data_IF_946010000126
#
_entry.id   IF_946010000126
#
_cell.length_a   1.000
_cell.length_b   1.000
_cell.length_c   1.000
_cell.angle_alpha   90.00
_cell.angle_beta   90.00
_cell.angle_gamma   90.00
#
_symmetry.space_group_name_H-M   'P 1'
#
loop_
_entity.id
_entity.type
_entity.pdbx_description
1 polymer ?
#
# COMPACT_ATOMS: atom_id res chain seq x y z
N UNK A 1 -14.47 -12.17 -1.91
CA UNK A 1 -13.46 -10.91 -1.28
C UNK A 1 -14.13 -9.39 -1.96
N UNK A 2 -14.55 -8.46 -1.50
CA UNK A 2 -14.79 -7.38 -1.40
C UNK A 2 -14.29 -6.12 -2.00
N UNK A 3 -13.16 -6.33 -1.28
CA UNK A 3 -12.01 -5.65 -1.71
C UNK A 3 -11.10 -6.12 -2.87
N UNK A 4 -10.71 -5.06 -3.93
CA UNK A 4 -9.91 -5.23 -4.79
C UNK A 4 -8.16 -4.23 -4.37
N UNK A 5 -7.43 -4.84 -4.57
CA UNK A 5 -6.02 -3.93 -4.17
C UNK A 5 -5.39 -3.67 -5.31
N UNK A 6 -4.61 -2.67 -5.85
CA UNK A 6 -3.84 -2.83 -6.97
C UNK A 6 -2.25 -1.53 -6.74
N UNK A 7 -1.49 -1.85 -6.86
CA UNK A 7 0.29 -1.14 -6.24
C UNK A 7 0.17 -1.18 -7.90
N UNK A 8 0.52 0.68 -8.31
CA UNK A 8 1.42 1.00 -9.43
C UNK A 8 2.77 1.45 -9.14
N UNK A 9 3.19 1.04 -9.72
CA UNK A 9 4.95 1.66 -9.62
C UNK A 9 5.12 2.39 -11.08
N UNK A 10 5.77 3.85 -10.64
CA UNK A 10 6.53 4.60 -11.52
C UNK A 10 7.71 5.25 -10.96
N UNK A 11 8.82 5.18 -12.69
CA UNK A 11 10.24 5.61 -12.00
C UNK A 11 10.40 6.66 -12.88
N UNK A 12 11.07 7.53 -12.10
CA UNK A 12 11.73 9.26 -12.60
C UNK A 12 12.47 9.52 -11.38
N UNK A 13 13.93 8.92 -11.11
CA UNK A 13 15.02 9.68 -10.29
C UNK A 13 14.60 8.91 -8.97
N UNK A 14 13.35 8.79 -8.68
CA UNK A 14 12.87 8.00 -7.52
C UNK A 14 11.75 7.01 -8.08
N UNK A 15 11.69 5.86 -7.31
CA UNK A 15 10.40 5.44 -7.14
C UNK A 15 9.12 5.52 -6.47
N UNK A 16 8.07 5.57 -7.15
CA UNK A 16 6.39 6.15 -7.04
C UNK A 16 5.59 5.59 -7.16
N UNK A 17 5.15 4.99 -5.90
CA UNK A 17 4.36 3.80 -5.76
C UNK A 17 2.59 4.28 -5.28
N UNK A 18 1.55 4.10 -6.39
CA UNK A 18 0.14 4.36 -6.02
C UNK A 18 -0.56 2.84 -5.73
N UNK A 19 -0.72 2.88 -4.05
CA UNK A 19 -1.59 1.81 -3.85
C UNK A 19 -3.06 2.29 -3.86
N UNK A 20 -3.55 1.13 -4.47
CA UNK A 20 -5.26 1.97 -4.22
C UNK A 20 -6.10 0.81 -3.91
N UNK A 21 -7.05 0.89 -2.42
CA UNK A 21 -8.12 -0.16 -2.76
C UNK A 21 -9.61 0.03 -2.71
N UNK A 22 -9.81 -0.51 -3.35
CA UNK A 22 -11.82 -0.57 -4.18
C UNK A 22 -12.81 -1.65 -3.46
N UNK A 23 -13.75 -1.15 -2.64
CA UNK A 23 -15.04 -1.38 -2.53
C UNK A 23 -15.60 -2.39 -3.97
N UNK A 24 -15.68 -3.68 -5.17
CA UNK A 24 -16.11 -4.01 -5.91
C UNK A 24 -17.44 -4.91 -5.26
N UNK A 25 -17.83 -4.88 -4.01
CA UNK A 25 -19.09 -5.39 -3.89
C UNK A 25 -19.80 -4.33 -3.89
N UNK A 26 -21.39 -4.85 -3.82
CA UNK A 26 -22.38 -4.28 -3.71
C UNK A 26 -22.59 -3.60 -2.08
N UNK A 27 -21.87 -3.87 -1.36
CA UNK A 27 -22.15 -3.12 0.40
C UNK A 27 -21.46 -2.08 0.52
N UNK A 28 -21.51 -1.23 1.18
CA UNK A 28 -20.17 -0.80 2.48
C UNK A 28 -19.26 -1.48 2.92
N UNK A 29 -17.98 -1.44 2.89
CA UNK A 29 -16.89 -2.16 3.74
C UNK A 29 -16.69 -1.27 4.61
N UNK A 30 -16.54 -1.11 6.23
CA UNK A 30 -15.60 -0.41 7.04
C UNK A 30 -14.55 -1.25 7.28
N UNK A 31 -13.46 -0.15 6.94
CA UNK A 31 -12.42 -0.53 7.11
C UNK A 31 -11.72 -0.16 8.60
N UNK A 32 -11.34 -0.97 9.56
CA UNK A 32 -11.08 -0.44 11.15
C UNK A 32 -9.84 -0.91 10.82
N UNK A 33 -8.94 0.48 11.35
CA UNK A 33 -7.25 0.67 11.57
C UNK A 33 -6.76 0.76 12.99
N UNK A 34 -5.78 0.22 13.55
CA UNK A 34 -5.73 -0.03 14.91
C UNK A 34 -4.25 0.91 15.59
N UNK A 35 -4.24 1.90 13.97
CA UNK A 35 -3.23 2.75 14.78
C UNK A 35 -3.46 3.65 13.57
N UNK A 36 -2.94 5.17 13.34
CA UNK A 36 -2.73 6.24 12.33
C UNK A 36 -2.17 5.72 10.67
N UNK A 37 -1.41 4.20 10.81
CA UNK A 37 -0.68 3.87 9.79
C UNK A 37 -2.51 3.27 8.89
N UNK A 38 -2.28 3.47 7.87
CA UNK A 38 -3.66 3.22 6.85
C UNK A 38 -3.02 2.24 5.74
N UNK A 39 -1.84 2.56 5.16
CA UNK A 39 -1.51 1.46 3.68
C UNK A 39 0.17 1.49 4.13
N UNK A 40 1.20 0.44 3.62
CA UNK A 40 2.28 0.85 4.07
C UNK A 40 2.81 -0.16 2.33
N UNK A 41 3.80 0.55 2.08
CA UNK A 41 4.52 0.09 1.30
C UNK A 41 6.15 -1.01 1.36
N UNK A 42 6.85 -2.38 1.01
CA UNK A 42 7.59 -2.75 1.56
C UNK A 42 8.30 -2.93 -0.10
N UNK A 43 9.62 -3.24 -0.22
CA UNK A 43 10.37 -3.50 -1.43
C UNK A 43 11.08 -4.61 -1.50
N UNK A 44 11.52 -5.67 -2.16
CA UNK A 44 12.37 -7.14 -2.32
C UNK A 44 12.93 -7.05 -3.51
N UNK A 45 14.35 -7.13 -3.16
CA UNK A 45 14.99 -7.91 -4.02
C UNK A 45 15.25 -9.36 -3.41
N UNK A 46 15.36 -10.63 -4.86
CA UNK A 46 15.19 -11.79 -4.47
C UNK A 46 14.55 -12.50 -3.64
N UNK A 47 13.69 -11.42 -2.45
CA UNK A 47 13.16 -12.16 -1.52
C UNK A 47 13.48 -11.61 -0.39
N UNK A 48 14.72 -10.96 -0.23
CA UNK A 48 15.07 -10.00 0.95
C UNK A 48 14.51 -8.34 1.15
N UNK A 49 13.77 -8.00 2.15
CA UNK A 49 13.47 -6.91 2.31
C UNK A 49 14.51 -6.01 2.04
N UNK A 50 14.19 -4.87 1.21
CA UNK A 50 15.33 -4.09 1.20
C UNK A 50 14.92 -2.48 1.57
N UNK A 51 13.91 -2.07 1.34
CA UNK A 51 12.78 -1.02 1.93
C UNK A 51 11.58 -1.02 2.06
N UNK A 52 10.90 -0.02 3.45
CA UNK A 52 9.95 -0.24 3.83
C UNK A 52 9.44 1.14 3.99
N UNK A 53 8.50 1.87 4.01
CA UNK A 53 7.95 3.17 3.83
C UNK A 53 8.23 3.43 5.22
N UNK A 54 7.01 2.55 5.69
CA UNK A 54 6.99 2.79 7.12
C UNK A 54 8.33 2.70 8.36
N UNK A 55 9.00 2.19 7.65
CA UNK A 55 10.59 2.48 8.17
C UNK A 55 10.97 3.47 8.68
N UNK A 56 11.04 3.60 10.31
CA UNK A 56 11.44 4.86 11.22
C UNK A 56 10.26 5.78 11.32
N UNK A 57 9.25 5.85 10.53
CA UNK A 57 7.84 6.34 11.25
C UNK A 57 7.33 6.12 12.25
N UNK A 58 6.85 7.23 12.76
CA UNK A 58 6.18 7.00 14.18
C UNK A 58 4.31 7.51 13.20
N UNK A 59 3.64 6.19 14.00
CA UNK A 59 2.16 6.85 13.96
C UNK A 59 1.10 6.68 15.21
N UNK A 60 0.29 7.54 15.10
CA UNK A 60 -0.42 7.58 16.07
C UNK A 60 -1.20 6.36 16.59
N UNK A 61 -1.17 5.87 18.17
CA UNK A 61 -2.11 4.46 18.27
C UNK A 61 -3.65 4.57 18.74
N UNK A 62 -4.27 5.43 17.55
CA UNK A 62 -5.84 5.92 17.56
C UNK A 62 -6.63 4.43 16.77
N UNK A 63 -7.27 4.04 17.53
CA UNK A 63 -8.36 3.08 16.61
C UNK A 63 -8.89 4.44 15.52
N UNK A 64 -9.11 4.08 14.74
CA UNK A 64 -10.34 4.87 13.46
C UNK A 64 -10.46 3.94 12.50
N UNK A 65 -11.90 4.14 12.03
CA UNK A 65 -12.34 3.38 10.67
C UNK A 65 -12.45 4.47 9.41
N UNK A 66 -12.64 4.16 8.55
CA UNK A 66 -13.26 4.35 7.03
C UNK A 66 -14.47 3.64 6.51
N UNK A 67 -15.49 3.79 5.83
CA UNK A 67 -16.19 3.61 5.24
C UNK A 67 -15.38 3.75 3.59
N UNK A 68 -15.78 2.15 2.94
CA UNK A 68 -15.82 2.28 1.23
C UNK A 68 -17.09 1.96 1.01
N UNK A 69 -18.11 2.79 0.56
CA UNK A 69 -18.84 2.57 -0.12
C UNK A 69 -18.76 1.87 -1.61
N UNK A 70 -20.03 1.18 -2.29
CA UNK A 70 -20.00 -0.08 -3.58
C UNK A 70 -19.23 1.17 -4.55
N UNK A 71 -17.94 0.65 -5.37
CA UNK A 71 -17.46 1.04 -6.23
C UNK A 71 -16.45 2.34 -5.66
N UNK A 72 -16.46 3.07 -4.95
CA UNK A 72 -15.50 4.02 -4.15
C UNK A 72 -14.06 3.07 -3.91
N UNK A 73 -13.15 3.84 -4.01
CA UNK A 73 -11.78 3.44 -4.13
C UNK A 73 -11.21 4.73 -3.00
N UNK A 74 -10.20 3.90 -2.34
CA UNK A 74 -8.94 4.95 -1.50
C UNK A 74 -7.35 4.49 -1.77
N UNK A 75 -6.79 5.92 -2.57
CA UNK A 75 -5.57 5.54 -2.73
C UNK A 75 -4.45 6.16 -2.06
N UNK A 76 -3.09 5.97 -2.05
CA UNK A 76 -1.94 6.24 -0.96
C UNK A 76 -0.80 6.19 -1.89
N UNK A 77 -0.19 7.57 -1.98
CA UNK A 77 1.04 7.63 -2.93
C UNK A 77 1.93 6.95 -1.53
N UNK A 78 3.29 6.61 -2.36
CA UNK A 78 4.82 5.95 -1.40
C UNK A 78 6.37 6.77 -2.47
N UNK A 79 6.90 7.22 -1.61
CA UNK A 79 8.60 7.79 -2.53
C UNK A 79 8.86 6.66 -1.71
N UNK A 80 10.40 5.71 -2.86
CA UNK A 80 11.56 5.13 -2.40
C UNK A 80 12.39 6.12 -3.25
N UNK A 81 13.02 7.17 -2.40
CA UNK A 81 14.74 7.73 -2.95
C UNK A 81 15.77 7.37 -3.17
N UNK A 82 16.02 7.43 -3.76
CA UNK A 82 18.05 7.10 -4.30
C UNK A 82 17.71 5.13 -4.39
N UNK A 83 16.84 4.46 -5.26
CA UNK A 83 16.79 3.60 -5.38
C UNK A 83 18.53 2.73 -6.41
N UNK A 84 18.58 2.07 -5.68
CA UNK A 84 20.38 0.76 -6.86
C UNK A 84 19.66 0.76 -7.83
N UNK A 85 19.69 0.64 -8.79
CA UNK A 85 19.38 -0.20 -10.19
C UNK A 85 19.26 -1.73 -10.34
N UNK A 86 18.43 -1.76 -10.57
CA UNK A 86 17.94 -3.68 -10.31
C UNK A 86 16.37 -3.83 -10.55
N UNK A 87 16.12 -4.57 -10.64
CA UNK A 87 14.86 -5.26 -10.39
C UNK A 87 14.14 -5.80 -9.05
N UNK A 88 13.00 -5.41 -8.64
CA UNK A 88 12.60 -5.60 -7.30
C UNK A 88 11.10 -5.82 -7.53
N UNK A 89 10.58 -6.37 -6.24
CA UNK A 89 9.06 -6.36 -6.14
C UNK A 89 9.00 -5.67 -5.22
N UNK A 90 7.72 -5.09 -5.19
CA UNK A 90 7.16 -4.30 -4.64
C UNK A 90 5.77 -4.28 -3.95
N UNK A 91 5.47 -5.23 -2.25
CA UNK A 91 4.24 -4.93 -2.16
C UNK A 91 3.31 -3.66 -1.08
N UNK A 92 2.22 -3.57 -1.82
CA UNK A 92 1.32 -2.69 -0.99
C UNK A 92 0.09 -3.41 -0.33
N UNK A 93 0.22 -2.87 1.27
CA UNK A 93 -0.37 -4.06 2.24
C UNK A 93 -1.79 -2.55 2.57
N UNK A 94 -2.66 -3.18 3.19
CA UNK A 94 -3.77 -2.43 3.92
C UNK A 94 -3.46 -2.35 5.09
N UNK A 95 -3.18 -1.69 6.15
CA UNK A 95 -3.44 -1.71 7.13
C UNK A 95 -4.66 -1.82 8.76
N UNK A 96 -5.44 -2.36 7.41
CA UNK A 96 -7.00 -2.74 8.28
C UNK A 96 -7.18 -3.37 8.40
N UNK A 97 -7.74 -3.82 9.48
CA UNK A 97 -7.93 -5.54 9.79
C UNK A 97 -8.53 -6.11 9.05
N UNK A 98 -8.92 -5.52 7.59
CA UNK A 98 -9.36 -6.11 6.25
C UNK A 98 -8.24 -6.60 5.60
N UNK A 99 -8.04 -7.73 5.07
CA UNK A 99 -6.59 -7.70 4.26
C UNK A 99 -7.05 -7.66 2.75
N UNK A 100 -6.30 -6.51 2.24
CA UNK A 100 -5.94 -6.26 1.24
C UNK A 100 -4.90 -5.94 0.73
N UNK A 101 -4.33 -6.73 -0.30
CA UNK A 101 -2.84 -6.02 -0.54
C UNK A 101 -2.81 -6.89 -2.49
N UNK A 102 -1.37 -5.70 -2.71
CA UNK A 102 -1.45 -5.95 -3.80
C UNK A 102 0.17 -6.05 -4.30
N UNK A 103 0.88 -6.67 -5.54
CA UNK A 103 2.41 -6.74 -5.61
C UNK A 103 2.05 -6.44 -7.52
N UNK A 104 3.76 -5.32 -7.02
CA UNK A 104 4.51 -5.25 -8.57
C UNK A 104 5.63 -5.26 -8.95
N UNK A 105 5.99 -5.55 -9.97
CA UNK A 105 7.34 -5.53 -10.29
C UNK A 105 7.78 -4.32 -10.85
N UNK A 106 8.94 -3.62 -10.05
CA UNK A 106 9.49 -2.45 -10.51
C UNK A 106 10.97 -2.57 -10.94
N UNK A 107 11.71 -1.98 -11.95
CA UNK A 107 12.76 -1.77 -12.50
C UNK A 107 13.17 -0.41 -12.59
N UNK A 108 14.35 -0.21 -11.77
CA UNK A 108 15.16 1.04 -11.69
C UNK A 108 16.29 1.29 -12.81
#
# INVERSE_FOLDING_TARGET
>A
MSLEATLDAGVDGAVEFEFSVRNTGDSPVELQFRSGKVADVAVFDDGEEVWRWSDGRMFTQALHSQTLDPGESDSHQFTWNDPEPGTYTAEGTLAAEQDAKATTSVTV
#
